data_IF_322863882107
#
_entry.id   IF_322863882107
#
_cell.length_a   1.000
_cell.length_b   1.000
_cell.length_c   1.000
_cell.angle_alpha   90.00
_cell.angle_beta   90.00
_cell.angle_gamma   90.00
#
_symmetry.space_group_name_H-M   'P 1'
#
loop_
_entity.id
_entity.type
_entity.pdbx_description
1 polymer ?
2 non-polymer ?
#
# COMPACT_ATOMS: atom_id res chain seq x y z
N UNK A 1 -10.07 -5.69 -14.33
CA UNK A 1 -10.69 -6.85 -13.72
C UNK A 1 -11.13 -6.38 -12.39
N UNK A 2 -11.76 -7.27 -11.67
CA UNK A 2 -12.01 -6.98 -10.29
C UNK A 2 -11.16 -7.92 -9.47
N UNK A 3 -10.41 -7.30 -8.59
CA UNK A 3 -9.47 -8.05 -7.79
C UNK A 3 -9.90 -7.93 -6.36
N UNK A 4 -9.99 -9.10 -5.73
CA UNK A 4 -10.25 -9.13 -4.30
C UNK A 4 -8.93 -9.19 -3.57
N UNK A 5 -9.00 -9.00 -2.29
CA UNK A 5 -7.77 -8.73 -1.58
C UNK A 5 -7.52 -9.83 -0.56
N UNK A 6 -8.04 -11.02 -0.88
CA UNK A 6 -7.80 -12.13 0.03
C UNK A 6 -6.38 -12.56 -0.08
N UNK A 7 -5.86 -12.54 -1.30
CA UNK A 7 -4.41 -12.69 -1.50
C UNK A 7 -3.76 -11.35 -1.81
N UNK A 8 -2.45 -11.27 -1.71
CA UNK A 8 -1.79 -10.04 -2.16
C UNK A 8 -2.02 -9.75 -3.64
N UNK A 9 -2.34 -8.51 -3.97
CA UNK A 9 -2.71 -8.19 -5.34
C UNK A 9 -1.50 -8.03 -6.25
N UNK A 10 -1.13 -9.14 -6.85
CA UNK A 10 0.08 -9.15 -7.65
C UNK A 10 -0.26 -9.33 -9.08
N UNK A 11 0.42 -8.58 -9.91
CA UNK A 11 0.16 -8.70 -11.33
C UNK A 11 1.49 -8.84 -12.03
N UNK A 12 1.43 -9.27 -13.27
CA UNK A 12 2.61 -9.25 -14.12
C UNK A 12 2.72 -7.89 -14.80
N UNK A 13 3.92 -7.39 -14.84
CA UNK A 13 4.14 -6.12 -15.53
C UNK A 13 5.17 -6.40 -16.59
N UNK A 14 5.18 -5.59 -17.64
CA UNK A 14 6.28 -5.73 -18.60
C UNK A 14 6.99 -4.41 -18.67
N UNK A 15 8.29 -4.44 -18.53
CA UNK A 15 8.97 -3.16 -18.53
C UNK A 15 10.36 -3.39 -19.04
N UNK A 16 10.88 -2.50 -19.89
CA UNK A 16 12.26 -2.65 -20.41
C UNK A 16 12.50 -3.88 -21.30
N UNK A 17 11.43 -4.66 -21.52
CA UNK A 17 11.59 -5.99 -22.08
C UNK A 17 11.35 -7.11 -21.07
N UNK A 18 11.38 -6.80 -19.79
CA UNK A 18 11.23 -7.91 -18.85
C UNK A 18 9.81 -8.06 -18.39
N UNK A 19 9.49 -9.28 -18.00
CA UNK A 19 8.30 -9.51 -17.19
C UNK A 19 8.71 -9.50 -15.74
N UNK A 20 7.81 -9.02 -14.89
CA UNK A 20 8.05 -8.99 -13.44
C UNK A 20 6.72 -9.08 -12.77
N UNK A 21 6.70 -9.33 -11.49
CA UNK A 21 5.42 -9.19 -10.81
C UNK A 21 5.50 -8.04 -9.85
N UNK A 22 4.37 -7.38 -9.70
CA UNK A 22 4.37 -6.27 -8.79
C UNK A 22 3.06 -6.22 -8.12
N UNK A 23 3.05 -5.46 -7.06
CA UNK A 23 1.88 -5.40 -6.22
C UNK A 23 1.15 -4.15 -6.58
N UNK A 24 -0.18 -4.23 -6.63
CA UNK A 24 -0.94 -3.01 -6.87
C UNK A 24 -1.23 -2.27 -5.57
N UNK A 25 -0.66 -1.11 -5.44
CA UNK A 25 -0.60 -0.63 -4.06
C UNK A 25 -1.22 0.74 -3.90
N UNK A 26 -2.46 0.76 -3.42
CA UNK A 26 -3.11 2.04 -3.22
C UNK A 26 -2.48 2.89 -2.10
N UNK A 27 -1.76 2.26 -1.22
CA UNK A 27 -1.19 3.10 -0.19
C UNK A 27 0.17 3.68 -0.59
N UNK A 28 0.58 3.54 -1.88
CA UNK A 28 1.89 4.06 -2.28
C UNK A 28 1.74 5.17 -3.27
N UNK A 29 2.32 6.32 -2.97
CA UNK A 29 2.24 7.44 -3.90
C UNK A 29 2.90 7.15 -5.19
N UNK A 30 4.06 6.51 -5.06
CA UNK A 30 4.99 6.28 -6.18
C UNK A 30 5.28 4.82 -6.44
N UNK A 31 5.91 4.56 -7.56
CA UNK A 31 6.23 3.19 -8.00
C UNK A 31 7.71 2.94 -7.82
N UNK A 32 8.01 1.87 -7.08
CA UNK A 32 9.37 1.41 -6.73
C UNK A 32 9.64 -0.03 -7.13
N UNK A 33 10.59 -0.20 -7.99
CA UNK A 33 10.91 -1.54 -8.43
C UNK A 33 12.27 -1.95 -7.99
N UNK A 34 12.39 -3.22 -7.80
CA UNK A 34 13.73 -3.67 -7.50
C UNK A 34 14.72 -3.27 -8.56
N UNK A 35 15.92 -3.18 -8.11
CA UNK A 35 17.07 -2.89 -8.95
C UNK A 35 17.13 -3.56 -10.30
N UNK A 36 17.17 -2.72 -11.31
CA UNK A 36 17.44 -3.21 -12.66
C UNK A 36 18.12 -2.15 -13.50
N UNK A 37 18.67 -2.62 -14.60
CA UNK A 37 19.11 -1.68 -15.60
C UNK A 37 17.96 -1.38 -16.55
N UNK A 38 17.70 -0.10 -16.70
CA UNK A 38 16.65 0.34 -17.61
C UNK A 38 17.35 1.32 -18.51
N UNK A 39 16.94 1.33 -19.78
CA UNK A 39 17.49 2.33 -20.68
C UNK A 39 17.10 3.73 -20.16
N UNK A 40 17.99 4.68 -20.37
CA UNK A 40 17.62 6.01 -19.93
C UNK A 40 18.59 6.57 -18.92
N UNK A 41 18.24 7.75 -18.42
CA UNK A 41 19.14 8.50 -17.53
C UNK A 41 18.43 8.63 -16.23
N UNK A 42 19.15 8.94 -15.17
CA UNK A 42 18.39 8.91 -13.95
C UNK A 42 18.97 9.86 -12.98
N UNK A 43 18.19 10.18 -11.98
CA UNK A 43 18.58 11.14 -10.96
C UNK A 43 18.50 10.38 -9.68
N UNK A 44 19.40 10.60 -8.71
CA UNK A 44 19.23 9.98 -7.38
C UNK A 44 18.03 10.56 -6.65
N UNK A 45 17.39 9.74 -5.83
CA UNK A 45 16.30 10.26 -5.01
C UNK A 45 16.24 9.47 -3.73
N UNK A 46 15.51 9.96 -2.75
CA UNK A 46 15.25 9.16 -1.56
C UNK A 46 13.78 8.96 -1.51
N UNK A 47 13.35 7.79 -1.10
CA UNK A 47 11.93 7.62 -0.76
C UNK A 47 11.79 6.91 0.55
N UNK A 48 10.64 7.06 1.18
CA UNK A 48 10.50 6.47 2.50
C UNK A 48 9.22 5.75 2.79
N UNK A 49 9.28 4.97 3.86
CA UNK A 49 8.09 4.25 4.21
C UNK A 49 8.26 3.92 5.65
N UNK A 50 7.60 2.86 6.09
CA UNK A 50 7.81 2.29 7.42
C UNK A 50 9.27 1.90 7.48
N UNK A 51 9.91 2.38 8.53
CA UNK A 51 11.29 1.98 8.66
C UNK A 51 12.26 3.01 8.14
N UNK A 52 11.81 3.92 7.33
CA UNK A 52 12.86 4.85 6.98
C UNK A 52 12.93 5.01 5.52
N UNK A 53 14.11 5.44 5.09
CA UNK A 53 14.28 5.94 3.73
C UNK A 53 15.27 5.08 3.02
N UNK A 54 15.00 4.87 1.75
CA UNK A 54 15.97 4.28 0.84
C UNK A 54 16.38 5.25 -0.26
N UNK A 55 17.45 4.90 -0.95
CA UNK A 55 17.92 5.66 -2.10
C UNK A 55 17.58 4.92 -3.34
N UNK A 56 17.04 5.66 -4.29
CA UNK A 56 16.47 5.02 -5.46
C UNK A 56 17.03 5.77 -6.62
N UNK A 57 17.01 5.15 -7.79
CA UNK A 57 17.32 5.86 -9.01
C UNK A 57 15.99 6.26 -9.63
N UNK A 58 15.86 7.47 -10.16
CA UNK A 58 14.60 7.82 -10.79
C UNK A 58 14.64 7.78 -12.30
N UNK A 59 13.76 7.04 -12.90
CA UNK A 59 13.64 7.15 -14.35
C UNK A 59 12.29 7.71 -14.67
N UNK A 60 12.27 8.74 -15.50
CA UNK A 60 11.03 9.30 -16.01
C UNK A 60 10.66 8.77 -17.41
N UNK A 61 9.39 8.96 -17.75
CA UNK A 61 8.81 8.61 -19.05
C UNK A 61 9.01 7.16 -19.53
N UNK A 62 8.89 6.26 -18.54
CA UNK A 62 9.10 4.85 -18.77
C UNK A 62 7.79 4.20 -19.05
N UNK A 63 7.76 3.47 -20.17
CA UNK A 63 6.64 2.63 -20.55
C UNK A 63 6.56 1.43 -19.67
N UNK A 64 5.37 1.17 -19.24
CA UNK A 64 5.25 -0.03 -18.46
C UNK A 64 3.89 -0.56 -18.80
N UNK A 65 3.77 -1.86 -18.91
CA UNK A 65 2.45 -2.42 -19.16
C UNK A 65 2.03 -3.27 -17.98
N UNK A 66 0.87 -3.00 -17.40
CA UNK A 66 0.40 -3.70 -16.21
C UNK A 66 -0.78 -4.38 -16.72
N UNK A 67 -0.69 -5.69 -16.72
CA UNK A 67 -1.83 -6.49 -17.20
C UNK A 67 -2.35 -6.04 -18.56
N UNK A 68 -1.42 -5.83 -19.50
CA UNK A 68 -1.90 -5.43 -20.82
C UNK A 68 -2.43 -4.02 -20.98
N UNK A 69 -2.36 -3.26 -19.89
CA UNK A 69 -2.74 -1.85 -19.95
C UNK A 69 -1.46 -1.09 -19.89
N UNK A 70 -1.29 -0.08 -20.76
CA UNK A 70 -0.05 0.73 -20.74
C UNK A 70 -0.06 1.99 -19.84
N UNK A 71 1.07 2.26 -19.24
CA UNK A 71 1.22 3.52 -18.54
C UNK A 71 2.55 4.01 -18.99
N UNK A 72 2.74 5.29 -18.86
CA UNK A 72 4.02 5.91 -19.19
C UNK A 72 4.29 6.97 -18.15
N UNK A 73 5.35 6.76 -17.37
CA UNK A 73 5.38 7.48 -16.11
C UNK A 73 6.66 7.23 -15.40
N UNK A 74 6.76 7.80 -14.21
CA UNK A 74 8.00 7.69 -13.46
C UNK A 74 8.06 6.42 -12.69
N UNK A 75 9.25 5.85 -12.76
CA UNK A 75 9.53 4.64 -12.05
C UNK A 75 10.81 4.82 -11.26
N UNK A 76 10.72 4.52 -9.97
CA UNK A 76 11.89 4.49 -9.10
C UNK A 76 12.49 3.08 -8.90
N UNK A 77 13.79 2.95 -9.12
CA UNK A 77 14.49 1.68 -8.96
C UNK A 77 15.45 1.70 -7.76
N UNK A 78 15.30 0.72 -6.88
CA UNK A 78 16.14 0.60 -5.68
C UNK A 78 15.94 -0.74 -4.97
N UNK A 79 16.60 -0.89 -3.80
CA UNK A 79 16.52 -2.15 -3.04
C UNK A 79 15.31 -2.15 -2.13
N UNK A 80 14.20 -2.52 -2.75
CA UNK A 80 12.93 -2.58 -2.05
C UNK A 80 12.64 -4.05 -1.82
N UNK A 81 12.02 -4.38 -0.67
CA UNK A 81 11.53 -5.72 -0.44
C UNK A 81 10.66 -6.26 -1.54
N UNK A 82 9.93 -5.34 -2.21
CA UNK A 82 8.79 -5.69 -3.06
C UNK A 82 8.67 -4.73 -4.22
N UNK A 83 8.18 -5.23 -5.34
CA UNK A 83 7.90 -4.35 -6.49
C UNK A 83 6.52 -3.76 -6.38
N UNK A 84 6.44 -2.45 -6.38
CA UNK A 84 5.19 -1.85 -5.94
C UNK A 84 4.74 -0.97 -7.04
N UNK A 85 3.48 -1.08 -7.44
CA UNK A 85 2.95 -0.12 -8.38
C UNK A 85 2.09 0.89 -7.60
N UNK A 86 2.45 2.16 -7.64
CA UNK A 86 1.74 3.03 -6.69
C UNK A 86 0.74 3.86 -7.48
N UNK A 87 0.20 4.88 -6.82
CA UNK A 87 -0.87 5.67 -7.42
C UNK A 87 -0.51 6.48 -8.61
N UNK A 88 0.80 6.77 -8.80
CA UNK A 88 1.13 7.49 -10.02
C UNK A 88 0.81 6.76 -11.33
N UNK A 89 0.91 5.43 -11.32
CA UNK A 89 0.55 4.62 -12.51
C UNK A 89 -0.83 3.96 -12.41
N UNK A 90 -1.35 3.71 -11.19
CA UNK A 90 -2.72 3.20 -11.09
C UNK A 90 -3.80 4.16 -11.60
N UNK A 91 -3.56 5.43 -11.57
CA UNK A 91 -4.56 6.29 -12.21
C UNK A 91 -4.54 6.30 -13.73
N UNK A 92 -3.41 5.99 -14.36
CA UNK A 92 -3.35 5.91 -15.83
C UNK A 92 -4.12 4.73 -16.39
N UNK A 93 -4.06 3.66 -15.63
CA UNK A 93 -4.84 2.50 -15.99
C UNK A 93 -6.25 2.48 -15.42
N UNK A 94 -6.66 3.59 -14.83
CA UNK A 94 -8.07 3.65 -14.44
C UNK A 94 -8.49 2.73 -13.30
N UNK A 95 -7.60 2.61 -12.31
CA UNK A 95 -7.89 1.78 -11.15
C UNK A 95 -8.70 2.49 -10.07
N UNK A 96 -9.74 1.85 -9.50
CA UNK A 96 -10.41 2.41 -8.32
C UNK A 96 -10.62 1.38 -7.24
N UNK A 97 -10.85 1.88 -6.03
CA UNK A 97 -11.20 1.00 -4.93
C UNK A 97 -12.68 1.02 -4.82
N UNK A 98 -13.27 -0.14 -4.71
CA UNK A 98 -14.72 -0.11 -4.65
C UNK A 98 -15.14 -0.92 -3.50
N UNK A 99 -16.15 -0.48 -2.80
CA UNK A 99 -16.77 -1.32 -1.78
C UNK A 99 -18.17 -0.83 -1.48
N UNK B 1 -19.20 2.62 -2.04
CA UNK B 1 -18.59 3.81 -2.65
C UNK B 1 -17.43 3.37 -3.55
N UNK B 2 -16.96 4.31 -4.37
CA UNK B 2 -15.81 4.11 -5.25
C UNK B 2 -14.76 5.16 -4.92
N UNK B 3 -13.54 4.75 -4.60
CA UNK B 3 -12.53 5.77 -4.35
C UNK B 3 -11.63 5.78 -5.51
N UNK B 4 -11.37 7.00 -5.95
CA UNK B 4 -10.45 7.11 -7.06
C UNK B 4 -9.11 7.37 -6.42
N UNK B 5 -8.06 7.30 -7.22
CA UNK B 5 -6.74 7.35 -6.61
C UNK B 5 -5.94 8.62 -6.95
N UNK B 6 -6.66 9.73 -7.24
CA UNK B 6 -5.95 10.99 -7.54
C UNK B 6 -5.36 11.54 -6.27
N UNK B 7 -6.14 11.42 -5.22
CA UNK B 7 -5.64 11.78 -3.91
C UNK B 7 -5.37 10.46 -3.16
N UNK B 8 -4.74 10.55 -1.96
CA UNK B 8 -4.45 9.36 -1.15
C UNK B 8 -5.76 8.87 -0.64
N UNK B 9 -6.01 7.59 -0.65
CA UNK B 9 -7.33 7.13 -0.26
C UNK B 9 -7.54 7.17 1.23
N UNK B 10 -7.78 8.34 1.79
CA UNK B 10 -8.02 8.47 3.24
C UNK B 10 -9.48 8.39 3.60
N UNK B 11 -9.81 7.61 4.64
CA UNK B 11 -11.22 7.55 5.09
C UNK B 11 -11.28 7.73 6.59
N UNK B 12 -12.48 7.92 7.13
CA UNK B 12 -12.55 8.00 8.58
C UNK B 12 -12.87 6.64 9.12
N UNK B 13 -12.24 6.30 10.22
CA UNK B 13 -12.53 5.05 10.85
C UNK B 13 -12.88 5.41 12.26
N UNK B 14 -13.77 4.63 12.83
CA UNK B 14 -14.11 4.76 14.23
C UNK B 14 -13.42 3.62 14.98
N UNK B 15 -12.55 3.92 15.93
CA UNK B 15 -11.89 2.80 16.58
C UNK B 15 -11.81 3.13 18.00
N UNK B 16 -12.21 2.18 18.84
CA UNK B 16 -12.25 2.46 20.28
C UNK B 16 -13.16 3.61 20.69
N UNK B 17 -14.14 3.94 19.83
CA UNK B 17 -15.07 5.04 20.14
C UNK B 17 -14.85 6.38 19.44
N UNK B 18 -13.61 6.56 18.99
CA UNK B 18 -13.22 7.86 18.42
C UNK B 18 -12.92 7.70 16.94
N UNK B 19 -12.96 8.82 16.21
CA UNK B 19 -12.74 8.78 14.76
C UNK B 19 -11.29 9.09 14.45
N UNK B 20 -10.74 8.49 13.41
CA UNK B 20 -9.42 8.88 12.94
C UNK B 20 -9.46 8.81 11.44
N UNK B 21 -8.48 9.38 10.79
CA UNK B 21 -8.43 9.02 9.40
C UNK B 21 -7.33 8.03 9.18
N UNK B 22 -7.49 7.29 8.08
CA UNK B 22 -6.62 6.16 7.80
C UNK B 22 -6.51 5.98 6.30
N UNK B 23 -5.47 5.33 5.83
CA UNK B 23 -5.29 5.20 4.38
C UNK B 23 -5.74 3.83 4.01
N UNK B 24 -6.51 3.71 2.94
CA UNK B 24 -6.86 2.37 2.52
C UNK B 24 -5.74 1.80 1.70
N UNK B 25 -5.25 0.65 2.12
CA UNK B 25 -3.96 0.25 1.60
C UNK B 25 -3.96 -1.16 1.09
N UNK B 26 -4.14 -1.37 -0.20
CA UNK B 26 -4.07 -2.75 -0.71
C UNK B 26 -2.72 -3.48 -0.71
N UNK B 27 -1.67 -2.72 -0.48
CA UNK B 27 -0.39 -3.40 -0.40
C UNK B 27 0.10 -3.65 1.03
N UNK B 28 -0.75 -3.38 2.00
CA UNK B 28 -0.34 -3.78 3.31
C UNK B 28 -1.07 -5.08 3.62
N UNK B 29 -0.32 -6.00 4.14
CA UNK B 29 -0.95 -7.18 4.71
C UNK B 29 -1.74 -6.98 6.01
N UNK B 30 -1.23 -6.06 6.85
CA UNK B 30 -1.76 -5.87 8.20
C UNK B 30 -2.21 -4.45 8.36
N UNK B 31 -2.96 -4.17 9.42
CA UNK B 31 -3.36 -2.81 9.73
C UNK B 31 -2.47 -2.20 10.79
N UNK B 32 -1.93 -0.99 10.56
CA UNK B 32 -1.06 -0.33 11.54
C UNK B 32 -1.60 0.99 11.92
N UNK B 33 -1.70 1.27 13.20
CA UNK B 33 -2.32 2.51 13.63
C UNK B 33 -1.39 3.18 14.60
N UNK B 34 -1.49 4.50 14.62
CA UNK B 34 -0.68 5.41 15.43
C UNK B 34 -0.79 5.03 16.89
N UNK B 35 0.18 5.48 17.64
CA UNK B 35 0.11 5.23 19.07
C UNK B 35 -1.21 5.64 19.76
N UNK B 36 -1.76 4.67 20.46
CA UNK B 36 -2.96 4.88 21.26
C UNK B 36 -2.96 3.80 22.29
N UNK B 37 -3.70 4.04 23.34
CA UNK B 37 -3.69 3.01 24.36
C UNK B 37 -5.05 2.35 24.45
N UNK B 38 -5.07 1.14 23.96
CA UNK B 38 -6.31 0.41 24.01
C UNK B 38 -6.24 -0.48 25.24
N UNK B 39 -7.37 -0.73 25.89
CA UNK B 39 -7.37 -1.76 26.91
C UNK B 39 -7.26 -3.12 26.29
N UNK B 40 -6.61 -4.01 26.97
CA UNK B 40 -6.50 -5.29 26.30
C UNK B 40 -5.08 -5.80 26.35
N UNK B 41 -4.98 -7.01 25.83
CA UNK B 41 -3.74 -7.76 26.02
C UNK B 41 -3.04 -7.67 24.69
N UNK B 42 -1.73 -7.55 24.72
CA UNK B 42 -1.09 -7.42 23.43
C UNK B 42 0.10 -8.30 23.33
N UNK B 43 0.70 -8.31 22.16
CA UNK B 43 1.92 -9.08 21.93
C UNK B 43 2.89 -8.19 21.22
N UNK B 44 4.17 -8.31 21.54
CA UNK B 44 5.16 -7.54 20.78
C UNK B 44 5.24 -8.06 19.36
N UNK B 45 5.43 -7.15 18.40
CA UNK B 45 5.66 -7.69 17.06
C UNK B 45 6.65 -6.79 16.34
N UNK B 46 7.21 -7.25 15.24
CA UNK B 46 7.98 -6.39 14.32
C UNK B 46 7.48 -6.54 12.89
N UNK B 47 7.20 -5.39 12.29
CA UNK B 47 6.69 -5.39 10.90
C UNK B 47 7.59 -4.51 10.10
N UNK B 48 7.60 -4.80 8.82
CA UNK B 48 8.63 -4.16 8.02
C UNK B 48 8.04 -3.55 6.79
N UNK B 49 8.88 -2.74 6.16
CA UNK B 49 8.35 -1.90 5.12
C UNK B 49 9.52 -1.49 4.31
N UNK B 50 9.45 -0.37 3.67
CA UNK B 50 10.51 -0.19 2.70
C UNK B 50 11.91 0.08 3.23
N UNK B 51 11.93 0.73 4.37
CA UNK B 51 13.25 1.12 4.86
C UNK B 51 13.69 0.35 6.09
N UNK B 52 12.99 -0.71 6.44
CA UNK B 52 13.33 -1.38 7.69
C UNK B 52 12.13 -1.81 8.48
N UNK B 53 12.39 -2.08 9.74
CA UNK B 53 11.39 -2.75 10.55
C UNK B 53 11.08 -1.83 11.68
N UNK B 54 9.90 -1.96 12.24
CA UNK B 54 9.57 -1.15 13.41
C UNK B 54 8.88 -2.05 14.42
N UNK B 55 8.97 -1.61 15.67
CA UNK B 55 8.35 -2.37 16.73
C UNK B 55 6.94 -1.92 17.05
N UNK B 56 6.04 -2.90 17.16
CA UNK B 56 4.62 -2.58 17.37
C UNK B 56 4.02 -3.56 18.36
N UNK B 57 2.80 -3.25 18.80
CA UNK B 57 2.03 -4.11 19.70
C UNK B 57 0.83 -4.60 18.99
N UNK B 58 0.62 -5.87 19.08
CA UNK B 58 -0.50 -6.47 18.42
C UNK B 58 -1.68 -6.65 19.34
N UNK B 59 -2.82 -6.10 18.95
CA UNK B 59 -4.09 -6.38 19.62
C UNK B 59 -4.91 -7.24 18.71
N UNK B 60 -5.54 -8.22 19.31
CA UNK B 60 -6.35 -9.09 18.48
C UNK B 60 -7.79 -8.75 18.76
N UNK B 61 -8.63 -8.98 17.74
CA UNK B 61 -10.09 -8.84 17.75
C UNK B 61 -10.61 -7.44 17.94
N UNK B 62 -10.03 -6.47 17.25
CA UNK B 62 -10.49 -5.08 17.43
C UNK B 62 -11.53 -4.87 16.39
N UNK B 63 -12.60 -4.21 16.81
CA UNK B 63 -13.67 -3.75 15.92
C UNK B 63 -13.35 -2.35 15.40
N UNK B 64 -13.43 -2.20 14.10
CA UNK B 64 -13.21 -0.86 13.55
C UNK B 64 -14.38 -0.62 12.62
N UNK B 65 -14.68 0.62 12.32
CA UNK B 65 -15.77 0.81 11.39
C UNK B 65 -15.31 1.78 10.31
N UNK B 66 -15.27 1.26 9.08
CA UNK B 66 -14.72 1.92 7.87
C UNK B 66 -15.83 2.27 6.88
N UNK B 67 -16.15 3.57 6.82
CA UNK B 67 -17.39 4.11 6.21
C UNK B 67 -18.66 3.30 6.44
N UNK B 68 -18.97 3.11 7.72
CA UNK B 68 -20.21 2.39 8.09
C UNK B 68 -20.05 0.88 8.24
N UNK B 69 -18.98 0.37 7.63
CA UNK B 69 -18.75 -1.08 7.57
C UNK B 69 -17.89 -1.57 8.72
N UNK B 70 -18.41 -2.54 9.46
CA UNK B 70 -17.61 -3.04 10.57
C UNK B 70 -16.70 -4.13 10.12
N UNK B 71 -15.64 -4.31 10.88
CA UNK B 71 -14.69 -5.35 10.55
C UNK B 71 -14.13 -5.67 11.91
N UNK B 72 -13.67 -6.91 12.11
CA UNK B 72 -13.06 -7.28 13.40
C UNK B 72 -11.81 -7.95 13.04
N UNK B 73 -10.70 -7.55 13.64
CA UNK B 73 -9.45 -8.26 13.39
C UNK B 73 -8.30 -7.73 14.20
N UNK B 74 -7.14 -8.07 13.70
CA UNK B 74 -5.92 -7.64 14.37
C UNK B 74 -5.42 -6.30 13.91
N UNK B 75 -4.98 -5.55 14.90
CA UNK B 75 -4.46 -4.21 14.73
C UNK B 75 -3.12 -4.15 15.42
N UNK B 76 -2.17 -3.46 14.80
CA UNK B 76 -0.84 -3.25 15.34
C UNK B 76 -0.71 -1.77 15.58
N UNK B 77 -0.23 -1.43 16.75
CA UNK B 77 -0.16 -0.03 17.17
C UNK B 77 1.28 0.33 17.36
N UNK B 78 1.70 1.45 16.87
CA UNK B 78 3.12 1.67 17.02
C UNK B 78 3.38 3.05 16.50
N UNK B 79 4.65 3.40 16.42
CA UNK B 79 5.00 4.75 16.02
C UNK B 79 4.89 4.95 14.55
N UNK B 80 3.79 4.64 13.95
CA UNK B 80 3.70 4.81 12.50
C UNK B 80 3.34 6.26 12.12
N UNK B 81 3.91 6.73 11.00
CA UNK B 81 3.48 8.01 10.43
C UNK B 81 2.13 8.06 9.76
N UNK B 82 1.55 6.95 9.37
CA UNK B 82 0.18 7.06 8.88
C UNK B 82 -0.60 5.94 9.53
N UNK B 83 -1.92 6.09 9.59
CA UNK B 83 -2.78 4.96 9.96
C UNK B 83 -3.13 4.19 8.70
N UNK B 84 -2.89 2.90 8.70
CA UNK B 84 -2.89 2.12 7.46
C UNK B 84 -3.91 0.99 7.58
N UNK B 85 -4.92 0.97 6.71
CA UNK B 85 -5.82 -0.18 6.75
C UNK B 85 -5.41 -1.19 5.71
N UNK B 86 -5.02 -2.35 6.16
CA UNK B 86 -4.45 -3.30 5.24
C UNK B 86 -5.46 -4.31 4.86
N UNK B 87 -4.97 -5.32 4.15
CA UNK B 87 -5.93 -6.27 3.56
C UNK B 87 -6.75 -7.13 4.50
N UNK B 88 -6.25 -7.33 5.72
CA UNK B 88 -6.97 -8.13 6.71
C UNK B 88 -8.32 -7.56 7.11
N UNK B 89 -8.46 -6.25 6.97
CA UNK B 89 -9.74 -5.65 7.33
C UNK B 89 -10.51 -5.23 6.06
N UNK B 90 -9.76 -4.99 5.02
CA UNK B 90 -10.37 -4.66 3.73
C UNK B 90 -11.09 -5.83 3.14
N UNK B 91 -10.63 -7.04 3.43
CA UNK B 91 -11.41 -8.18 2.94
C UNK B 91 -12.77 -8.25 3.59
N UNK B 92 -12.81 -7.94 4.87
CA UNK B 92 -14.09 -7.93 5.55
C UNK B 92 -15.08 -6.87 5.08
N UNK B 93 -14.56 -5.75 4.54
CA UNK B 93 -15.58 -4.79 4.09
C UNK B 93 -15.96 -4.96 2.63
N UNK B 94 -15.43 -5.96 1.97
CA UNK B 94 -15.89 -6.26 0.61
C UNK B 94 -15.26 -5.43 -0.48
N UNK B 95 -14.03 -5.01 -0.23
CA UNK B 95 -13.45 -3.97 -1.08
C UNK B 95 -12.63 -4.59 -2.18
N UNK B 96 -12.74 -4.07 -3.38
CA UNK B 96 -12.08 -4.67 -4.54
C UNK B 96 -11.23 -3.62 -5.25
N UNK B 97 -10.41 -4.06 -6.20
CA UNK B 97 -9.66 -3.16 -7.07
C UNK B 97 -10.23 -3.39 -8.43
N UNK B 98 -10.57 -2.32 -9.09
CA UNK B 98 -11.21 -2.59 -10.36
C UNK B 98 -10.53 -1.76 -11.38
N UNK B 99 -9.98 -2.43 -12.38
CA UNK B 99 -9.60 -1.64 -13.54
C UNK B 99 -10.00 -2.43 -14.75
X LIG C 1 4.71 6.56 0.34
X LIG C 1 3.70 6.48 -0.33
X LIG C 1 5.03 7.73 0.96
X LIG C 1 6.15 7.86 1.89
X LIG C 1 4.26 8.91 0.74
X LIG C 1 3.40 9.15 1.94
X LIG C 1 3.81 10.00 2.94
X LIG C 1 2.25 8.52 1.93
X LIG C 1 2.95 10.24 4.00
X LIG C 1 1.45 8.76 2.96
X LIG C 1 1.73 9.59 4.01
X LIG C 1 5.54 5.52 0.50
X LIG C 1 5.32 4.19 0.02
X LIG C 1 5.02 3.33 1.24
X LIG C 1 5.88 2.69 1.82
X LIG C 1 6.53 3.71 -0.76
X LIG C 1 6.38 2.26 -1.31
X LIG C 1 6.88 4.67 -1.91
X LIG C 1 3.75 3.33 1.61
X LIG C 1 3.29 2.62 2.79
X LIG C 1 2.45 3.57 3.67
X LIG C 1 3.31 4.51 4.44
X LIG C 1 3.50 5.81 4.00
X LIG C 1 4.32 6.65 4.70
X LIG C 1 4.94 6.20 5.83
X LIG C 1 4.74 4.91 6.29
X LIG C 1 3.91 4.07 5.59
X LIG C 1 2.37 1.56 2.34
X LIG C 1 1.88 0.91 3.50
X LIG C 1 1.67 -0.21 1.15
X LIG C 1 2.85 0.54 1.33
X LIG C 1 3.33 -1.41 2.79
X LIG C 1 3.88 -0.47 1.79
X LIG C 1 4.33 -1.25 0.53
X LIG C 1 5.36 -2.35 0.80
X LIG C 1 4.99 -3.70 0.79
X LIG C 1 5.91 -4.69 1.03
X LIG C 1 7.22 -4.38 1.29
X LIG C 1 7.62 -3.06 1.31
X LIG C 1 6.70 -2.04 1.06
X LIG C 1 4.22 -3.96 4.77
X LIG C 1 3.37 -2.77 4.85
X LIG C 1 3.99 -1.72 3.94
X LIG C 1 5.03 -1.17 4.25
X LIG C 1 3.31 -2.33 6.30
X LIG C 1 2.51 -1.03 6.46
X LIG C 1 2.73 -3.46 7.17
X LIG C 1 3.76 -5.15 4.36
X LIG C 1 2.58 -5.40 4.24
X LIG C 1 4.65 -6.10 4.12
X LIG C 1 6.09 -5.81 4.27
X LIG C 1 4.20 -7.43 3.73
X LIG C 1 4.49 -7.73 2.28
X LIG C 1 5.68 -8.39 1.96
X LIG C 1 3.61 -7.31 1.39
X LIG C 1 6.00 -8.61 0.65
X LIG C 1 3.97 -7.50 0.13
X LIG C 1 5.13 -8.14 -0.30
X LIG C 1 6.21 8.82 2.38
X LIG C 1 6.13 7.10 2.66
X LIG C 1 7.09 7.75 1.34
X LIG C 1 3.63 8.80 -0.14
X LIG C 1 4.92 9.74 0.55
X LIG C 1 4.78 10.46 2.91
X LIG C 1 3.24 10.91 4.79
X LIG C 1 0.50 8.21 2.96
X LIG C 1 1.02 9.74 4.81
X LIG C 1 6.36 5.64 1.07
X LIG C 1 4.45 4.19 -0.63
X LIG C 1 7.39 3.71 -0.09
X LIG C 1 7.18 2.01 -2.01
X LIG C 1 6.41 1.54 -0.50
X LIG C 1 5.45 2.13 -1.85
X LIG C 1 6.08 4.72 -2.64
X LIG C 1 7.09 5.68 -1.55
X LIG C 1 7.78 4.34 -2.43
X LIG C 1 3.12 3.91 1.10
X LIG C 1 4.13 2.18 3.34
X LIG C 1 1.84 3.04 4.38
X LIG C 1 1.75 4.13 3.06
X LIG C 1 3.03 6.16 3.10
X LIG C 1 4.50 7.67 4.38
X LIG C 1 5.64 6.86 6.35
X LIG C 1 5.24 4.55 7.17
X LIG C 1 3.77 3.06 5.95
X LIG C 1 1.48 2.04 1.93
X LIG C 1 2.45 1.23 4.21
X LIG C 1 1.32 -0.21 2.05
X LIG C 1 3.12 1.01 0.40
X LIG C 1 2.51 -1.93 2.54
X LIG C 1 4.73 0.06 2.19
X LIG C 1 4.75 -0.56 -0.19
X LIG C 1 3.47 -1.70 0.04
X LIG C 1 3.96 -3.96 0.59
X LIG C 1 5.62 -5.71 1.01
X LIG C 1 7.91 -5.19 1.48
X LIG C 1 8.65 -2.81 1.49
X LIG C 1 7.02 -1.02 1.06
X LIG C 1 5.18 -3.79 4.93
X LIG C 1 2.36 -3.00 4.50
X LIG C 1 4.32 -2.12 6.65
X LIG C 1 2.38 -0.78 7.52
X LIG C 1 2.97 -0.18 5.99
X LIG C 1 1.50 -1.14 6.04
X LIG C 1 1.77 -3.80 6.80
X LIG C 1 3.41 -4.30 7.26
X LIG C 1 2.57 -3.09 8.19
X LIG C 1 6.37 -5.77 5.32
X LIG C 1 6.35 -4.85 3.82
X LIG C 1 6.70 -6.57 3.80
X LIG C 1 3.14 -7.57 3.88
X LIG C 1 4.71 -8.16 4.37
X LIG C 1 6.37 -8.68 2.72
X LIG C 1 6.93 -9.09 0.37
X LIG C 1 3.34 -7.08 -0.65
X LIG C 1 5.37 -8.23 -1.35
#
# INVERSE_FOLDING_TARGET
>A
PQITLWQRPLVTIKIGGQLKEALLDTGADDTVLEEMSLPGRWKPKMIGGIGGFIKVRQYDQILIEICGHKAIGTVLVGPTPANIIGRNLLTQIGCTLNF
>B
PQITLWQRPLVTIKIGGQLKEALLDTGADDTVLEEMSLPGRWKPKMIGGIGGFIKVRQYDQILIEICGHKAIGTVLVGPTPANIIGRNLLTQIGCTLNF
>C hetero
1 A77 C1 O2 N3 C4 C5 C6 C7 N8 C9 C10 C11 N21 C22 C23 O24 C25 C26 C27 N37 C38 C39 C40 C41 C42 C43 C44 C45 C46 O47 O48 C49 N50 C51 C52 C53 C54 C55 C56 C57 C58 N81 C82 C83 O84 C85 C86 C87 C97 O98 N99 C2 C3 C8 C12 N10 C13 C14 C15 H12 H13 H14 H15 H16 H17 H18 H19 H20 H28 H29 H30 H31 H32 H33 H34 H35 H36 H59 H60 H61 H62 H63 H64 H65 H66 H67 H68 H69 H70 H71 H72 H73 H74 H75 H76 H77 H78 H79 H80 H88 H89 H90 H91 H92 H93 H94 H95 H96 H1 H10 H11 H2 H3 H4 H5 H6 H7
#
